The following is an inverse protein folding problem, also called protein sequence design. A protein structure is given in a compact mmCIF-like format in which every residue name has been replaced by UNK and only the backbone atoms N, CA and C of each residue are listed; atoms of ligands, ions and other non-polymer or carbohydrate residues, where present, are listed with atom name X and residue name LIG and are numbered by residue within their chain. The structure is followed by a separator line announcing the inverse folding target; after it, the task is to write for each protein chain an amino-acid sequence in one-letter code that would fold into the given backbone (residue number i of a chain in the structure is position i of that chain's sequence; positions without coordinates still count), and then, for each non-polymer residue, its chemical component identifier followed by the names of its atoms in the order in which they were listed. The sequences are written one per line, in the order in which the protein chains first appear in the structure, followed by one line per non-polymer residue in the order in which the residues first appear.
data_IF_637484610529
#
_entry.id   IF_637484610529
#
_cell.length_a   1.000
_cell.length_b   1.000
_cell.length_c   1.000
_cell.angle_alpha   90.00
_cell.angle_beta   90.00
_cell.angle_gamma   90.00
#
_symmetry.space_group_name_H-M   'P 1'
#
loop_
_entity.id
_entity.type
_entity.pdbx_description
1 polymer ?
#
# COMPACT_ATOMS: atom_id res chain seq x y z
N UNK A 1 -2.55 2.79 -14.41
CA UNK A 1 -2.08 3.69 -13.30
C UNK A 1 -3.31 4.44 -12.39
N UNK A 2 -4.35 3.93 -11.58
CA UNK A 2 -5.16 4.38 -10.37
C UNK A 2 -5.31 4.31 -9.31
N UNK A 3 -6.17 5.14 -8.72
CA UNK A 3 -5.62 5.22 -7.11
C UNK A 3 -6.93 4.28 -6.68
N UNK A 4 -7.04 2.82 -6.30
CA UNK A 4 -8.05 2.34 -5.51
C UNK A 4 -8.36 2.95 -4.36
N UNK A 5 -7.41 3.28 -3.46
CA UNK A 5 -7.42 3.28 -1.58
C UNK A 5 -6.12 3.83 -1.46
N UNK A 6 -6.15 4.61 -0.79
CA UNK A 6 -5.52 5.39 -0.31
C UNK A 6 -5.81 6.18 1.87
N UNK A 7 -4.65 6.47 2.48
CA UNK A 7 -4.87 6.72 3.96
C UNK A 7 -4.08 8.22 3.78
N UNK A 8 -4.44 9.40 4.50
CA UNK A 8 -3.69 10.42 4.54
C UNK A 8 -2.91 10.23 5.51
N UNK A 9 -1.08 10.30 4.48
CA UNK A 9 -0.06 10.43 5.45
C UNK A 9 0.06 9.56 5.82
N UNK A 10 -0.01 8.25 5.20
CA UNK A 10 -0.03 6.71 5.31
C UNK A 10 0.57 6.19 4.17
N UNK A 11 -0.38 5.79 3.13
CA UNK A 11 0.12 5.15 2.07
C UNK A 11 -0.77 5.23 0.95
N UNK A 12 -0.57 4.83 -0.36
CA UNK A 12 -1.43 5.11 -1.70
C UNK A 12 -1.96 3.44 -2.30
N UNK A 13 -2.58 3.05 -2.44
CA UNK A 13 -2.93 1.75 -3.09
C UNK A 13 -2.91 2.22 -4.47
N UNK A 14 -2.54 1.94 -5.46
CA UNK A 14 -2.37 2.29 -6.87
C UNK A 14 -2.71 0.80 -7.36
N UNK A 15 -3.61 0.41 -8.63
CA UNK A 15 -3.51 -0.28 -9.48
C UNK A 15 -2.99 0.33 -10.99
N UNK A 16 -2.08 -0.95 -11.35
CA UNK A 16 -2.02 -0.66 -12.92
C UNK A 16 -1.83 -1.85 -13.59
N UNK A 17 -3.16 -1.86 -14.49
CA UNK A 17 -3.16 -2.67 -15.09
C UNK A 17 -3.76 -4.15 -14.14
N UNK A 18 -2.85 -5.19 -14.24
CA UNK A 18 -3.42 -6.29 -13.24
C UNK A 18 -2.56 -6.39 -12.07
N UNK A 19 -1.79 -5.53 -11.73
CA UNK A 19 -0.94 -5.52 -10.76
C UNK A 19 -1.16 -4.09 -9.64
N UNK A 20 -1.33 -4.85 -8.45
CA UNK A 20 -1.50 -4.10 -7.45
C UNK A 20 -0.26 -3.05 -6.85
N UNK A 21 0.22 -2.23 -6.70
CA UNK A 21 0.81 -1.25 -6.39
C UNK A 21 1.19 -0.40 -4.99
N UNK A 22 1.91 -0.59 -4.12
CA UNK A 22 1.51 0.09 -2.74
C UNK A 22 2.43 0.81 -2.47
N UNK A 23 2.09 2.37 -2.09
CA UNK A 23 3.23 3.14 -2.21
C UNK A 23 2.76 3.68 -0.83
N UNK A 24 4.11 3.53 0.24
CA UNK A 24 3.75 3.41 1.72
C UNK A 24 4.87 4.77 2.06
N UNK A 25 4.27 5.95 2.51
CA UNK A 25 4.47 6.98 2.66
C UNK A 25 5.38 7.10 4.54
N UNK A 26 7.03 6.51 4.33
CA UNK A 26 7.14 6.45 6.28
C UNK A 26 7.95 7.54 6.45
N UNK A 27 7.34 8.51 7.08
CA UNK A 27 7.86 9.72 7.87
C UNK A 27 8.58 9.55 9.01
N UNK A 28 9.58 9.05 9.09
CA UNK A 28 10.36 8.83 10.62
C UNK A 28 11.25 10.47 11.07
N UNK A 29 10.91 10.44 12.22
CA UNK A 29 11.03 12.35 12.69
C UNK A 29 11.05 13.40 11.64
N UNK A 30 12.56 14.02 11.13
CA UNK A 30 12.79 14.65 10.04
C UNK A 30 12.74 14.02 9.26
N UNK A 31 12.59 12.87 8.47
CA UNK A 31 12.73 12.33 7.33
C UNK A 31 11.86 11.45 6.70
N UNK A 32 11.18 11.93 5.70
CA UNK A 32 9.88 11.16 4.56
C UNK A 32 10.58 9.94 3.85
N UNK A 33 10.41 9.24 3.49
CA UNK A 33 10.64 8.19 2.04
C UNK A 33 9.46 7.48 1.92
N UNK A 34 9.10 7.46 0.64
CA UNK A 34 8.12 6.49 -0.23
C UNK A 34 9.14 4.99 -0.30
N UNK A 35 8.10 4.41 0.15
CA UNK A 35 8.74 2.76 -0.51
C UNK A 35 7.15 2.65 -1.13
N UNK A 36 7.95 1.94 -2.72
CA UNK A 36 6.42 1.33 -3.89
C UNK A 36 6.77 0.04 -3.64
N UNK A 37 6.09 -0.84 -3.01
CA UNK A 37 6.01 -1.82 -3.02
C UNK A 37 4.89 -2.97 -4.23
N UNK A 38 5.24 -3.54 -5.15
CA UNK A 38 4.29 -4.74 -5.64
C UNK A 38 4.11 -5.60 -5.05
N UNK A 39 2.59 -5.53 -4.86
CA UNK A 39 1.82 -7.02 -3.82
C UNK A 39 1.85 -7.95 -4.74
N UNK A 40 1.97 -9.19 -4.04
CA UNK A 40 2.04 -10.29 -5.06
C UNK A 40 1.10 -10.82 -4.98
N UNK A 41 0.31 -11.95 -6.10
CA UNK A 41 -1.08 -12.30 -6.00
C UNK A 41 -1.39 -13.04 -4.80
N UNK A 42 -0.61 -13.62 -3.54
CA UNK A 42 -1.26 -13.74 -2.21
C UNK A 42 -1.93 -12.74 -1.63
N UNK A 43 -0.53 -11.62 -1.60
CA UNK A 43 -1.32 -10.38 -0.38
C UNK A 43 -2.60 -9.47 -1.38
N UNK A 44 -2.71 -9.43 -2.93
CA UNK A 44 -3.84 -9.13 -3.87
C UNK A 44 -4.79 -9.86 -3.31
N UNK A 45 -4.85 -11.66 -2.97
CA UNK A 45 -5.83 -11.71 -2.35
C UNK A 45 -6.16 -11.46 -1.14
N UNK A 46 -5.26 -11.61 -0.15
CA UNK A 46 -6.32 -10.97 1.56
C UNK A 46 -6.36 -9.84 1.55
N UNK A 47 -5.65 -9.04 0.66
CA UNK A 47 -6.23 -7.67 0.18
C UNK A 47 -7.87 -7.59 -0.29
N UNK A 48 -8.69 -8.33 -1.16
CA UNK A 48 -9.60 -8.91 -1.58
C UNK A 48 -10.72 -9.21 -0.66
N UNK A 49 -10.10 -9.64 0.78
CA UNK A 49 -10.74 -9.87 1.73
C UNK A 49 -10.65 -9.52 3.02
N UNK A 50 -9.88 -8.88 3.62
CA UNK A 50 -9.33 -7.76 4.61
C UNK A 50 -9.36 -6.63 4.11
N UNK A 51 -9.51 -6.20 2.66
CA UNK A 51 -9.95 -4.68 2.40
C UNK A 51 -8.59 -3.87 3.03
N UNK A 52 -8.48 -2.84 3.24
CA UNK A 52 -7.85 -1.48 3.67
C UNK A 52 -7.13 -1.84 5.11
N UNK A 53 -7.54 -2.70 6.04
CA UNK A 53 -6.99 -3.50 7.54
C UNK A 53 -5.82 -4.08 6.80
N UNK A 54 -6.12 -4.58 5.90
CA UNK A 54 -4.54 -5.45 5.41
C UNK A 54 -3.45 -4.66 5.32
N UNK A 55 -3.97 -3.86 4.10
CA UNK A 55 -3.09 -2.93 3.55
C UNK A 55 -2.58 -1.91 4.96
N UNK A 56 -3.12 -1.33 5.77
CA UNK A 56 -3.08 -0.52 6.46
C UNK A 56 -1.65 -1.11 7.49
N UNK A 57 -1.73 -2.68 7.71
CA UNK A 57 -0.77 -3.61 8.47
C UNK A 57 0.20 -3.86 8.05
N UNK A 58 0.34 -3.96 6.57
CA UNK A 58 1.18 -4.06 5.61
C UNK A 58 2.41 -2.90 5.51
N UNK A 59 1.49 -1.59 5.71
CA UNK A 59 2.31 -0.65 5.47
C UNK A 59 3.05 0.14 6.70
N UNK A 60 2.91 -0.51 7.90
CA UNK A 60 3.26 -0.23 9.36
C UNK A 60 4.43 -1.15 9.61
N UNK A 61 4.64 -2.44 8.98
CA UNK A 61 5.62 -3.30 8.84
C UNK A 61 6.51 -3.56 8.10
N UNK A 62 6.00 -2.40 7.15
CA UNK A 62 7.10 -1.91 6.07
C UNK A 62 9.11 -1.08 6.13
#
# INVERSE_FOLDING_TARGET
MEIIDSKPQGWFLLQDGNDLLLDVNCSYSAVSFDIVVRLTPGEAQAYGVEGRSFVSRLAETA
#
